data_IF_305451039444
#
_entry.id   IF_305451039444
#
_cell.length_a   1.000
_cell.length_b   1.000
_cell.length_c   1.000
_cell.angle_alpha   90.00
_cell.angle_beta   90.00
_cell.angle_gamma   90.00
#
_symmetry.space_group_name_H-M   'P 1'
#
loop_
_entity.id
_entity.type
_entity.pdbx_description
1 polymer ?
#
# COMPACT_ATOMS: atom_id res chain seq x y z
N UNK A 1 -4.81 -73.74 48.29
CA UNK A 1 -5.67 -72.39 49.35
C UNK A 1 -6.79 -72.07 48.12
N UNK A 2 -7.73 -72.01 48.21
CA UNK A 2 -9.38 -71.43 48.11
C UNK A 2 -9.67 -70.21 48.65
N UNK A 3 -9.38 -68.89 48.02
CA UNK A 3 -9.96 -67.99 48.50
C UNK A 3 -11.43 -67.80 48.19
N UNK A 4 -12.08 -67.52 49.13
CA UNK A 4 -13.64 -66.58 49.10
C UNK A 4 -13.82 -65.61 48.57
N UNK A 5 -15.02 -65.30 47.97
CA UNK A 5 -15.44 -63.85 47.33
C UNK A 5 -15.59 -63.42 48.50
N UNK A 6 -15.45 -62.50 48.86
CA UNK A 6 -16.18 -61.11 50.04
C UNK A 6 -17.56 -60.56 49.16
N UNK A 7 -18.59 -61.05 49.45
CA UNK A 7 -19.97 -59.92 48.90
C UNK A 7 -19.80 -59.16 49.97
N UNK A 8 -19.33 -58.07 48.82
CA UNK A 8 -19.65 -56.31 49.60
C UNK A 8 -21.26 -56.41 49.33
N UNK A 9 -21.97 -56.18 50.15
CA UNK A 9 -23.20 -55.10 49.95
C UNK A 9 -22.87 -54.28 49.68
N UNK A 10 -23.33 -53.15 48.85
CA UNK A 10 -23.70 -52.31 48.59
C UNK A 10 -23.91 -51.61 49.91
N UNK A 11 -23.27 -50.26 50.23
CA UNK A 11 -24.14 -49.32 51.57
C UNK A 11 -25.45 -49.21 50.73
N UNK A 12 -25.84 -50.00 51.96
CA UNK A 12 -27.92 -49.47 51.63
C UNK A 12 -28.00 -47.84 52.12
N UNK A 13 -28.71 -46.99 50.83
CA UNK A 13 -28.98 -45.90 51.22
C UNK A 13 -29.22 -45.71 52.10
N UNK A 14 -29.11 -44.37 53.06
CA UNK A 14 -29.84 -43.82 54.44
C UNK A 14 -31.79 -44.14 54.29
N UNK A 15 -32.52 -44.50 55.42
CA UNK A 15 -33.40 -44.25 55.03
C UNK A 15 -33.97 -42.75 54.83
N UNK A 16 -34.59 -42.29 53.46
CA UNK A 16 -35.42 -40.82 53.10
C UNK A 16 -36.33 -41.27 54.13
N UNK A 17 -36.17 -40.20 55.30
CA UNK A 17 -37.31 -39.45 55.84
C UNK A 17 -38.23 -38.78 55.44
N UNK A 18 -39.50 -38.64 56.13
CA UNK A 18 -41.02 -38.11 55.17
C UNK A 18 -40.32 -36.28 55.24
N UNK A 19 -39.39 -35.83 56.79
CA UNK A 19 -38.68 -34.73 56.80
C UNK A 19 -37.48 -34.49 55.51
N UNK A 20 -36.73 -35.42 55.35
CA UNK A 20 -35.71 -34.93 54.07
C UNK A 20 -36.30 -34.86 53.19
N UNK A 21 -37.20 -35.82 52.52
CA UNK A 21 -38.06 -35.06 51.46
C UNK A 21 -38.68 -33.88 51.24
N UNK A 22 -39.57 -33.55 52.41
CA UNK A 22 -40.47 -32.09 52.90
C UNK A 22 -39.28 -30.92 52.45
N UNK A 23 -38.20 -31.35 52.97
CA UNK A 23 -36.32 -30.17 52.70
C UNK A 23 -36.25 -30.00 51.85
N UNK A 24 -36.22 -31.34 50.79
CA UNK A 24 -35.82 -31.37 48.95
C UNK A 24 -36.80 -30.54 48.67
N UNK A 25 -38.34 -31.00 48.60
CA UNK A 25 -38.95 -30.20 47.86
C UNK A 25 -38.77 -28.64 47.85
N UNK A 26 -38.64 -27.91 49.10
CA UNK A 26 -38.10 -26.46 49.44
C UNK A 26 -37.11 -25.92 48.44
N UNK A 27 -35.90 -26.83 48.57
CA UNK A 27 -35.01 -26.77 47.84
C UNK A 27 -35.07 -26.98 46.26
N UNK A 28 -35.72 -27.22 45.86
CA UNK A 28 -35.71 -27.81 44.64
C UNK A 28 -37.03 -26.63 44.41
N UNK A 29 -37.87 -25.91 45.01
CA UNK A 29 -38.76 -25.07 44.67
C UNK A 29 -37.63 -23.72 44.91
N UNK A 30 -36.81 -23.43 45.15
CA UNK A 30 -36.37 -22.06 45.22
C UNK A 30 -34.88 -22.31 44.89
N UNK A 31 -33.93 -23.33 45.33
CA UNK A 31 -32.80 -23.58 44.88
C UNK A 31 -32.59 -23.52 43.55
N UNK A 32 -33.42 -24.80 42.53
CA UNK A 32 -33.46 -24.59 41.18
C UNK A 32 -34.05 -23.51 40.08
N UNK A 33 -34.16 -22.31 41.20
CA UNK A 33 -34.43 -21.36 40.11
C UNK A 33 -33.37 -20.04 40.74
N UNK A 34 -32.79 -20.23 41.70
CA UNK A 34 -31.47 -19.93 41.64
C UNK A 34 -29.94 -20.34 40.31
N UNK A 35 -30.38 -21.67 40.63
CA UNK A 35 -29.57 -22.29 39.84
C UNK A 35 -29.25 -21.78 38.56
N UNK A 36 -30.62 -22.02 38.06
CA UNK A 36 -31.17 -21.40 36.34
C UNK A 36 -30.31 -20.36 36.28
N UNK A 37 -31.15 -19.32 37.26
CA UNK A 37 -30.46 -18.27 37.22
C UNK A 37 -29.14 -17.64 36.48
N UNK A 38 -28.04 -18.64 37.45
CA UNK A 38 -26.39 -18.13 37.71
C UNK A 38 -26.25 -19.10 35.97
N UNK A 39 -26.66 -20.03 35.50
CA UNK A 39 -26.51 -20.74 34.33
C UNK A 39 -27.03 -19.86 33.19
N UNK A 40 -28.18 -18.77 33.50
CA UNK A 40 -28.56 -18.25 32.18
C UNK A 40 -27.50 -16.77 32.29
N UNK A 41 -27.31 -16.18 33.54
CA UNK A 41 -26.10 -15.34 33.26
C UNK A 41 -25.04 -15.81 32.66
N UNK A 42 -24.48 -16.95 33.02
CA UNK A 42 -23.02 -17.20 32.25
C UNK A 42 -23.63 -17.43 30.98
N UNK A 43 -23.94 -18.31 30.43
CA UNK A 43 -24.66 -18.28 28.86
C UNK A 43 -24.89 -16.66 28.66
N UNK A 44 -25.55 -16.11 28.91
CA UNK A 44 -25.55 -14.44 28.69
C UNK A 44 -23.91 -13.70 28.60
N UNK A 45 -23.61 -13.78 29.26
CA UNK A 45 -21.99 -13.49 29.37
C UNK A 45 -20.87 -14.04 28.31
N UNK A 46 -21.26 -15.68 28.48
CA UNK A 46 -20.48 -16.30 27.18
C UNK A 46 -20.74 -15.82 25.54
N UNK A 47 -22.07 -16.07 25.51
CA UNK A 47 -22.66 -15.51 24.46
C UNK A 47 -22.04 -13.96 23.53
N UNK A 48 -22.39 -12.90 24.63
CA UNK A 48 -21.66 -12.00 24.52
C UNK A 48 -19.88 -11.67 24.46
N UNK A 49 -19.37 -12.55 24.99
CA UNK A 49 -17.93 -12.14 24.56
C UNK A 49 -17.88 -13.03 23.45
N UNK A 50 -18.23 -13.86 22.66
CA UNK A 50 -18.26 -14.82 21.88
C UNK A 50 -18.88 -13.89 20.42
N UNK A 51 -19.40 -13.34 21.21
CA UNK A 51 -20.11 -12.11 19.70
C UNK A 51 -19.93 -11.00 19.37
N UNK A 52 -19.23 -10.50 20.58
CA UNK A 52 -18.22 -9.12 20.86
C UNK A 52 -16.75 -9.74 19.90
N UNK A 53 -16.30 -10.84 20.47
CA UNK A 53 -14.86 -11.12 19.96
C UNK A 53 -15.02 -11.29 17.96
N UNK A 54 -16.33 -12.15 17.95
CA UNK A 54 -16.74 -12.01 16.43
C UNK A 54 -16.40 -10.97 15.37
N UNK A 55 -17.36 -9.86 16.61
CA UNK A 55 -17.00 -8.37 15.81
C UNK A 55 -16.13 -7.70 15.57
N UNK A 56 -15.10 -8.18 16.43
CA UNK A 56 -13.66 -7.35 17.10
C UNK A 56 -12.95 -8.01 15.59
N UNK A 57 -13.08 -9.26 15.62
CA UNK A 57 -12.07 -10.36 14.86
C UNK A 57 -12.52 -9.86 13.33
N UNK A 58 -13.88 -9.30 12.81
CA UNK A 58 -14.60 -9.12 11.70
C UNK A 58 -13.88 -7.50 11.53
N UNK A 59 -13.84 -6.71 12.50
CA UNK A 59 -13.74 -5.24 12.06
C UNK A 59 -12.35 -5.23 11.76
N UNK A 60 -11.02 -6.15 12.29
CA UNK A 60 -10.20 -6.20 12.29
C UNK A 60 -9.16 -6.87 11.03
N UNK A 61 -10.08 -7.63 10.78
CA UNK A 61 -9.84 -8.59 9.00
C UNK A 61 -10.73 -7.72 8.05
N UNK A 62 -11.36 -6.67 8.07
CA UNK A 62 -11.69 -5.79 7.37
C UNK A 62 -11.02 -4.53 7.43
N UNK A 63 -10.11 -4.14 8.67
CA UNK A 63 -9.44 -3.06 8.10
C UNK A 63 -8.01 -3.75 7.62
N UNK A 64 -7.86 -4.70 7.80
CA UNK A 64 -6.36 -5.07 6.88
C UNK A 64 -6.78 -4.88 5.50
N UNK A 65 -7.68 -4.31 4.99
CA UNK A 65 -7.89 -4.60 3.23
C UNK A 65 -6.78 -4.60 2.43
N UNK A 66 -6.69 -5.94 1.86
CA UNK A 66 -5.95 -6.12 0.53
C UNK A 66 -6.46 -5.57 -0.82
N UNK A 67 -5.33 -4.40 -1.08
CA UNK A 67 -6.13 -3.84 -2.69
C UNK A 67 -4.82 -5.07 -3.09
N UNK A 68 -5.97 -5.82 -4.12
CA UNK A 68 -5.65 -6.22 -5.21
C UNK A 68 -5.94 -5.77 -6.26
N UNK A 69 -4.35 -5.14 -6.85
CA UNK A 69 -4.04 -4.06 -8.34
C UNK A 69 -4.37 -5.24 -9.52
N UNK A 70 -5.61 -4.90 -10.30
CA UNK A 70 -5.38 -5.63 -11.44
C UNK A 70 -4.07 -5.07 -12.64
N UNK A 71 -3.22 -5.58 -13.13
CA UNK A 71 -2.58 -5.72 -13.78
C UNK A 71 -2.78 -6.31 -15.58
N UNK A 72 -3.76 -5.71 -16.67
CA UNK A 72 -3.39 -6.43 -17.32
C UNK A 72 -2.07 -6.12 -18.22
N UNK A 73 -1.32 -7.40 -18.33
CA UNK A 73 -0.73 -7.88 -19.16
C UNK A 73 -1.42 -7.91 -20.65
N UNK A 74 -0.59 -6.86 -21.73
CA UNK A 74 -1.27 -6.97 -22.88
C UNK A 74 -0.17 -7.88 -23.66
N UNK A 75 -0.40 -9.21 -23.98
CA UNK A 75 0.68 -9.86 -24.84
C UNK A 75 1.11 -9.03 -26.75
N UNK A 76 1.51 -9.47 -27.24
CA UNK A 76 2.35 -8.68 -28.12
C UNK A 76 0.52 -9.63 -29.74
N UNK A 77 -0.20 -9.99 -29.22
CA UNK A 77 -1.45 -10.83 -29.29
C UNK A 77 -2.65 -9.92 -29.48
N UNK A 78 -2.50 -9.12 -28.51
CA UNK A 78 -3.77 -7.64 -28.45
C UNK A 78 -5.36 -8.31 -27.66
N UNK A 79 -5.01 -9.96 -27.09
CA UNK A 79 -5.88 -10.98 -26.59
C UNK A 79 -6.06 -10.59 -24.95
N UNK A 80 -6.63 -9.73 -24.08
CA UNK A 80 -6.62 -9.46 -22.75
C UNK A 80 -7.29 -11.21 -21.91
N UNK A 81 -5.88 -11.38 -21.60
CA UNK A 81 -6.13 -12.69 -21.29
C UNK A 81 -6.23 -12.38 -19.46
N UNK A 82 -7.40 -12.46 -18.63
CA UNK A 82 -7.46 -12.35 -17.05
C UNK A 82 -6.80 -13.33 -16.78
N UNK A 83 -5.56 -12.87 -16.18
CA UNK A 83 -4.49 -13.37 -15.37
C UNK A 83 -4.63 -13.38 -14.14
N UNK A 84 -5.55 -14.21 -12.96
CA UNK A 84 -5.25 -14.45 -11.77
C UNK A 84 -5.56 -12.69 -10.36
N UNK A 85 -5.69 -13.49 -9.23
CA UNK A 85 -5.21 -12.63 -8.51
C UNK A 85 -3.50 -12.16 -8.44
N UNK A 86 -3.53 -10.47 -8.21
CA UNK A 86 -1.80 -10.17 -8.24
C UNK A 86 -1.41 -10.91 -7.44
N UNK A 87 -0.16 -11.48 -8.53
CA UNK A 87 0.81 -12.06 -7.02
C UNK A 87 1.35 -11.04 -6.48
N UNK A 88 1.34 -11.17 -5.09
CA UNK A 88 2.43 -10.22 -4.58
C UNK A 88 3.43 -10.58 -4.47
N UNK A 89 3.98 -9.55 -5.56
CA UNK A 89 5.59 -9.54 -6.03
C UNK A 89 5.69 -8.21 -7.54
N UNK A 90 4.55 -7.63 -7.93
CA UNK A 90 5.08 -7.73 -9.27
C UNK A 90 6.11 -6.13 -9.06
N UNK A 91 7.34 -6.86 -10.24
CA UNK A 91 8.15 -5.79 -9.82
C UNK A 91 8.35 -4.85 -11.72
N UNK A 92 8.02 -3.82 -11.75
CA UNK A 92 7.99 -3.26 -12.86
C UNK A 92 9.37 -3.38 -13.81
N UNK A 93 9.04 -3.94 -14.88
CA UNK A 93 10.32 -4.26 -15.48
C UNK A 93 11.40 -2.77 -16.25
N UNK A 94 12.15 -3.02 -16.78
CA UNK A 94 13.05 -1.88 -17.14
C UNK A 94 12.46 -0.89 -18.41
N UNK A 95 12.07 -1.16 -19.15
CA UNK A 95 11.05 -0.32 -20.23
C UNK A 95 10.60 -0.14 -19.51
N UNK A 96 9.29 -0.23 -18.31
CA UNK A 96 8.28 0.38 -17.57
C UNK A 96 8.74 1.77 -16.97
N UNK A 97 9.94 0.69 -16.39
CA UNK A 97 10.32 2.46 -15.21
C UNK A 97 11.32 3.14 -16.18
N UNK A 98 12.11 2.86 -16.96
CA UNK A 98 12.44 3.94 -18.52
C UNK A 98 11.41 4.77 -19.28
N UNK A 99 10.39 4.35 -19.14
CA UNK A 99 9.42 5.30 -19.93
C UNK A 99 8.68 6.15 -18.78
N UNK A 100 8.82 5.48 -17.29
CA UNK A 100 8.46 6.85 -16.16
C UNK A 100 9.23 7.96 -15.81
N UNK A 101 10.46 7.86 -16.23
CA UNK A 101 11.75 7.88 -15.74
C UNK A 101 12.25 9.25 -16.63
N UNK A 102 11.84 9.24 -17.87
CA UNK A 102 11.53 9.99 -19.52
C UNK A 102 10.33 10.67 -18.86
N UNK A 103 9.40 10.38 -19.07
CA UNK A 103 8.49 11.68 -18.58
C UNK A 103 8.72 12.40 -17.52
N UNK A 104 9.42 11.93 -16.15
CA UNK A 104 9.72 12.20 -15.05
C UNK A 104 10.17 13.56 -15.69
N UNK A 105 11.61 13.30 -15.80
CA UNK A 105 12.73 14.46 -16.23
C UNK A 105 12.01 15.45 -17.45
N UNK A 106 11.23 15.31 -17.93
CA UNK A 106 10.28 15.65 -19.11
C UNK A 106 9.56 17.02 -18.80
N UNK A 107 8.81 16.60 -17.60
CA UNK A 107 7.76 16.93 -16.27
C UNK A 107 8.35 18.47 -15.92
N UNK A 108 9.71 17.71 -14.90
CA UNK A 108 10.62 18.51 -14.34
C UNK A 108 11.57 19.37 -15.05
N UNK A 109 12.05 19.43 -16.33
CA UNK A 109 12.82 20.08 -16.79
C UNK A 109 12.30 20.74 -18.07
N UNK A 110 11.30 20.58 -18.62
CA UNK A 110 10.52 21.43 -19.25
C UNK A 110 9.72 22.81 -19.13
N UNK A 111 9.74 24.03 -19.97
CA UNK A 111 9.05 24.70 -19.81
C UNK A 111 8.39 25.39 -20.44
N UNK A 112 6.57 25.18 -20.82
CA UNK A 112 5.63 25.68 -21.48
C UNK A 112 5.54 26.59 -21.28
N UNK A 113 5.20 27.67 -22.19
CA UNK A 113 4.62 28.98 -22.03
C UNK A 113 3.01 29.40 -21.41
N UNK A 114 2.69 28.30 -20.95
CA UNK A 114 1.60 27.98 -19.45
C UNK A 114 1.95 27.73 -18.64
N UNK A 115 1.36 28.79 -17.70
CA UNK A 115 2.11 28.20 -16.02
C UNK A 115 1.28 27.31 -15.82
N UNK A 116 -0.25 27.16 -16.13
CA UNK A 116 -1.21 25.72 -15.71
C UNK A 116 -0.42 24.68 -15.76
N UNK A 117 0.46 24.20 -17.25
CA UNK A 117 1.01 23.19 -17.68
C UNK A 117 2.17 22.71 -16.39
N UNK A 118 2.98 23.97 -16.24
CA UNK A 118 3.91 24.17 -15.94
C UNK A 118 3.51 23.19 -14.44
N UNK A 119 2.81 24.04 -13.57
CA UNK A 119 2.48 23.84 -12.66
C UNK A 119 1.47 22.36 -12.09
N UNK A 120 0.98 21.88 -13.19
CA UNK A 120 0.48 20.26 -13.64
C UNK A 120 1.80 19.26 -13.87
N UNK A 121 2.50 19.47 -14.72
CA UNK A 121 4.22 18.91 -14.91
C UNK A 121 4.46 18.83 -13.42
N UNK A 122 5.06 19.91 -12.43
CA UNK A 122 5.99 19.48 -11.08
C UNK A 122 4.46 19.06 -10.47
N UNK A 123 3.16 19.30 -10.27
CA UNK A 123 2.76 18.18 -9.55
C UNK A 123 2.70 16.90 -9.95
N UNK A 124 2.67 16.66 -10.77
CA UNK A 124 2.95 15.00 -11.45
C UNK A 124 4.32 14.35 -11.05
N UNK A 125 5.24 15.27 -11.14
CA UNK A 125 6.54 15.31 -10.65
C UNK A 125 6.71 14.06 -9.15
N UNK A 126 6.20 15.53 -8.63
CA UNK A 126 5.64 14.95 -7.05
C UNK A 126 5.10 13.64 -6.74
N UNK A 127 4.56 13.56 -7.49
CA UNK A 127 3.38 11.88 -7.10
C UNK A 127 4.68 11.18 -7.67
N UNK A 128 5.64 11.05 -8.51
CA UNK A 128 6.76 10.42 -9.06
C UNK A 128 8.07 10.07 -7.76
N UNK A 129 8.26 11.33 -6.55
CA UNK A 129 9.58 11.56 -5.66
C UNK A 129 8.79 11.00 -4.27
N UNK A 130 9.98 10.34 -3.61
CA UNK A 130 9.78 10.10 -2.58
C UNK A 130 10.83 11.69 -1.57
N UNK A 131 10.00 10.99 -0.05
CA UNK A 131 10.74 12.47 0.29
C UNK A 131 11.61 13.55 0.44
N UNK A 132 13.05 12.38 0.19
CA UNK A 132 14.02 12.66 -0.11
C UNK A 132 14.40 13.08 -1.57
N UNK A 133 13.45 12.50 -2.41
CA UNK A 133 13.47 13.11 -3.98
C UNK A 133 12.86 14.56 -4.15
N UNK A 134 12.00 14.72 -3.18
CA UNK A 134 11.05 16.19 -3.04
C UNK A 134 12.21 17.20 -2.78
N UNK A 135 13.03 16.79 -1.74
CA UNK A 135 14.07 17.80 -1.00
C UNK A 135 14.87 18.20 -2.21
N UNK A 136 15.54 17.50 -2.98
CA UNK A 136 16.41 17.34 -4.16
C UNK A 136 15.84 18.48 -5.15
N UNK A 137 14.41 17.99 -5.44
CA UNK A 137 13.18 18.53 -6.58
C UNK A 137 13.61 20.24 -6.18
N UNK A 138 12.98 20.48 -5.04
CA UNK A 138 12.70 21.75 -4.33
C UNK A 138 14.15 22.36 -4.32
N UNK A 139 15.11 21.80 -3.70
CA UNK A 139 16.31 23.11 -4.14
C UNK A 139 16.58 23.42 -5.45
N UNK A 140 16.52 22.09 -5.94
CA UNK A 140 16.72 23.00 -7.98
C UNK A 140 15.29 23.91 -7.98
N UNK A 141 14.19 23.63 -7.45
CA UNK A 141 13.16 24.52 -7.65
C UNK A 141 13.84 26.03 -7.53
N UNK A 142 14.25 25.88 -6.46
CA UNK A 142 14.81 27.34 -5.40
C UNK A 142 15.86 28.18 -5.86
N UNK A 143 16.78 27.06 -6.95
CA UNK A 143 18.03 27.65 -7.41
C UNK A 143 17.68 28.05 -8.44
N UNK A 144 16.72 27.98 -9.69
CA UNK A 144 16.29 27.76 -10.60
C UNK A 144 15.52 28.84 -10.95
N UNK A 145 14.22 28.67 -10.16
CA UNK A 145 13.00 29.48 -10.42
C UNK A 145 12.46 29.81 -11.68
N UNK A 146 11.46 28.19 -12.08
CA UNK A 146 11.04 28.05 -13.59
C UNK A 146 9.78 29.12 -13.69
N UNK A 147 9.04 29.39 -12.77
CA UNK A 147 7.94 30.26 -12.37
C UNK A 147 8.00 31.58 -12.88
N UNK A 148 9.17 32.03 -12.53
CA UNK A 148 10.11 33.42 -12.96
C UNK A 148 10.48 33.47 -14.27
N UNK A 149 10.82 32.10 -14.82
CA UNK A 149 11.34 32.42 -16.36
C UNK A 149 9.77 32.05 -17.33
N UNK A 150 8.71 32.38 -16.50
CA UNK A 150 7.42 31.65 -17.47
C UNK A 150 7.04 33.04 -18.69
N UNK A 151 6.87 32.60 -19.51
CA UNK A 151 6.53 33.66 -20.70
C UNK A 151 7.91 34.57 -21.22
N UNK A 152 9.03 34.54 -20.42
CA UNK A 152 10.00 35.26 -21.07
C UNK A 152 11.01 33.86 -21.95
N UNK A 153 10.94 32.41 -21.63
CA UNK A 153 11.74 31.29 -22.25
C UNK A 153 11.19 30.16 -21.84
N UNK A 154 11.49 29.33 -23.36
CA UNK A 154 10.36 28.39 -23.07
C UNK A 154 11.42 26.97 -23.26
N UNK A 155 11.60 26.03 -22.75
CA UNK A 155 12.70 24.90 -22.64
C UNK A 155 11.49 23.64 -23.05
N UNK A 156 11.91 22.71 -24.29
CA UNK A 156 12.09 21.66 -24.62
C UNK A 156 12.65 20.92 -24.92
N UNK A 157 12.53 20.06 -23.81
CA UNK A 157 12.73 18.21 -23.47
C UNK A 157 12.75 17.44 -24.28
N UNK A 158 13.85 16.76 -24.89
CA UNK A 158 14.01 15.74 -25.66
C UNK A 158 14.77 14.30 -25.35
N UNK A 159 14.13 13.80 -24.68
CA UNK A 159 15.12 12.49 -23.96
C UNK A 159 15.34 11.36 -24.90
N UNK A 160 16.80 11.35 -25.20
CA UNK A 160 17.75 10.34 -25.74
C UNK A 160 17.51 8.98 -25.82
N UNK A 161 17.50 8.91 -24.32
CA UNK A 161 17.62 7.57 -23.94
C UNK A 161 17.70 7.19 -22.12
N UNK A 162 17.09 6.44 -21.62
CA UNK A 162 17.32 5.79 -20.42
C UNK A 162 17.55 4.19 -19.76
N UNK A 163 18.64 4.44 -19.23
CA UNK A 163 19.40 3.12 -19.28
C UNK A 163 19.81 2.84 -17.92
N UNK A 164 19.51 1.70 -17.34
CA UNK A 164 20.20 1.03 -15.87
C UNK A 164 21.23 0.96 -15.96
N UNK A 165 21.62 1.70 -14.79
CA UNK A 165 23.35 2.03 -14.58
C UNK A 165 23.32 1.14 -13.14
N UNK A 166 22.53 0.76 -12.49
CA UNK A 166 22.45 -0.73 -11.17
C UNK A 166 21.12 -1.36 -11.54
N UNK A 167 21.30 -1.87 -9.90
CA UNK A 167 19.60 -2.32 -9.62
C UNK A 167 18.82 -1.06 -8.83
N UNK A 168 19.04 -0.14 -8.74
CA UNK A 168 18.10 0.91 -8.25
C UNK A 168 18.87 2.25 -8.63
N UNK A 169 19.53 2.17 -9.94
CA UNK A 169 19.80 3.87 -10.39
C UNK A 169 19.76 3.24 -12.21
N UNK A 170 19.24 4.81 -12.95
CA UNK A 170 19.11 4.69 -14.08
C UNK A 170 19.55 5.61 -14.85
N UNK A 171 20.35 5.79 -15.60
CA UNK A 171 21.09 7.32 -16.04
C UNK A 171 19.68 7.17 -17.80
N UNK A 172 19.79 9.11 -17.27
CA UNK A 172 18.93 9.31 -18.20
C UNK A 172 19.78 10.40 -19.00
N UNK A 173 19.79 10.26 -20.44
CA UNK A 173 20.20 11.34 -21.06
C UNK A 173 19.24 11.91 -21.97
N UNK A 174 19.18 13.54 -21.92
CA UNK A 174 18.37 13.97 -22.63
C UNK A 174 18.85 15.59 -23.73
N UNK A 175 18.10 16.45 -24.55
CA UNK A 175 18.42 17.04 -25.15
C UNK A 175 17.48 18.36 -24.58
N UNK A 176 18.14 19.65 -24.00
CA UNK A 176 17.23 20.80 -24.04
C UNK A 176 17.33 21.70 -25.44
N UNK A 177 16.45 22.09 -25.44
CA UNK A 177 16.01 23.42 -26.60
C UNK A 177 15.75 24.55 -25.77
N UNK A 178 15.74 25.75 -25.90
CA UNK A 178 15.55 27.02 -24.93
C UNK A 178 15.15 27.52 -26.07
N UNK A 179 14.41 28.20 -26.01
CA UNK A 179 13.88 29.46 -26.84
C UNK A 179 13.54 30.48 -26.19
N UNK A 180 13.64 31.52 -27.03
CA UNK A 180 13.46 33.25 -26.45
C UNK A 180 13.07 34.04 -27.44
N UNK A 181 11.18 34.87 -27.13
CA UNK A 181 11.04 35.41 -28.31
C UNK A 181 10.50 34.27 -29.26
N UNK A 182 10.16 33.00 -29.62
CA UNK A 182 9.67 32.50 -30.43
C UNK A 182 11.10 31.83 -31.11
N UNK A 183 12.21 32.33 -30.76
CA UNK A 183 13.35 31.89 -31.62
C UNK A 183 14.11 30.78 -30.75
N UNK A 184 15.00 30.05 -31.60
CA UNK A 184 15.88 28.78 -30.69
C UNK A 184 17.24 29.96 -30.02
N UNK A 185 17.57 29.83 -28.75
CA UNK A 185 18.30 30.62 -28.49
C UNK A 185 19.83 29.72 -28.06
N UNK A 186 19.19 28.25 -27.30
CA UNK A 186 20.37 27.68 -27.21
C UNK A 186 20.03 25.67 -27.27
N UNK A 187 21.09 24.74 -27.34
CA UNK A 187 20.95 23.70 -27.64
C UNK A 187 21.37 23.10 -26.72
N UNK A 188 21.31 22.35 -25.52
CA UNK A 188 21.79 21.71 -24.45
C UNK A 188 22.13 20.52 -23.87
N UNK A 189 23.08 19.66 -24.30
CA UNK A 189 22.77 18.14 -23.96
C UNK A 189 22.83 18.15 -22.11
N UNK A 190 22.41 17.29 -21.81
CA UNK A 190 22.06 17.12 -20.28
C UNK A 190 22.30 15.20 -19.85
N UNK A 191 22.84 14.90 -18.84
CA UNK A 191 22.37 13.47 -18.39
C UNK A 191 22.37 13.51 -17.02
N UNK A 192 21.83 12.33 -16.68
CA UNK A 192 21.08 12.17 -15.24
C UNK A 192 21.24 10.95 -14.99
N UNK A 193 21.91 10.69 -13.36
CA UNK A 193 21.73 9.38 -12.42
C UNK A 193 20.51 9.98 -11.39
N UNK A 194 19.35 9.22 -11.94
CA UNK A 194 18.34 8.81 -10.89
C UNK A 194 18.15 7.94 -10.05
N UNK A 195 18.25 7.64 -9.15
CA UNK A 195 17.65 6.85 -8.11
C UNK A 195 16.32 6.54 -7.51
N UNK A 196 16.04 5.31 -7.84
CA UNK A 196 14.70 4.61 -7.58
C UNK A 196 14.65 4.16 -6.30
N UNK A 197 13.09 3.60 -6.05
CA UNK A 197 12.68 2.68 -4.73
C UNK A 197 11.60 2.43 -5.61
N UNK A 198 11.15 0.99 -5.53
CA UNK A 198 9.43 0.65 -5.85
C UNK A 198 8.90 0.35 -4.42
N UNK A 199 7.73 0.80 -4.02
CA UNK A 199 7.07 0.53 -3.21
C UNK A 199 5.39 0.44 -3.58
N UNK A 200 4.70 -0.66 -3.52
CA UNK A 200 3.23 -0.92 -3.75
C UNK A 200 2.26 -0.17 -3.28
N UNK A 201 1.60 0.05 -4.24
CA UNK A 201 0.85 1.55 -3.68
C UNK A 201 -0.58 0.12 -2.87
N UNK A 202 -0.88 0.90 -1.59
CA UNK A 202 -1.23 0.84 -0.68
C UNK A 202 -3.00 1.29 -0.75
N UNK A 203 -3.25 2.35 -1.88
CA UNK A 203 -4.24 3.30 -1.15
C UNK A 203 -4.90 3.19 -3.34
N UNK A 204 -6.20 3.65 -3.20
CA UNK A 204 -6.97 3.60 -4.68
C UNK A 204 -6.23 4.93 -5.43
N UNK A 205 -6.28 6.27 -4.12
CA UNK A 205 -5.54 7.21 -4.90
C UNK A 205 -4.26 7.65 -5.10
N UNK A 206 -3.24 6.08 -4.17
CA UNK A 206 -2.14 6.30 -4.78
C UNK A 206 -1.91 5.26 -5.84
N UNK A 207 -2.81 3.64 -6.07
CA UNK A 207 -2.73 3.34 -7.24
C UNK A 207 -2.92 4.16 -8.64
N UNK A 208 -4.02 5.20 -8.47
CA UNK A 208 -4.36 6.16 -9.69
C UNK A 208 -3.36 6.93 -9.96
N UNK A 209 -2.61 7.82 -9.30
CA UNK A 209 -1.61 8.58 -9.74
C UNK A 209 0.14 8.13 -9.72
N UNK A 210 0.37 6.60 -9.20
CA UNK A 210 1.56 5.93 -9.62
C UNK A 210 1.40 4.39 -9.25
N UNK A 211 0.93 4.11 -10.62
CA UNK A 211 0.36 2.46 -10.70
C UNK A 211 1.41 1.21 -10.50
N UNK A 212 2.39 1.81 -10.84
CA UNK A 212 3.86 1.11 -10.62
C UNK A 212 4.47 1.22 -9.32
N UNK A 213 4.17 2.30 -7.97
CA UNK A 213 4.72 2.76 -6.80
C UNK A 213 6.01 3.13 -6.92
N UNK A 214 6.31 3.63 -8.04
CA UNK A 214 7.79 4.20 -8.20
C UNK A 214 8.09 5.22 -7.84
N UNK A 215 9.44 5.30 -7.47
CA UNK A 215 9.60 7.16 -6.49
C UNK A 215 11.01 6.91 -7.09
N UNK A 216 11.33 8.19 -7.39
CA UNK A 216 13.13 8.86 -7.41
C UNK A 216 13.22 9.09 -6.26
N UNK A 217 14.59 8.42 -5.60
CA UNK A 217 14.68 8.94 -4.20
C UNK A 217 16.18 9.98 -4.31
N UNK A 218 17.02 9.80 -5.54
CA UNK A 218 17.85 11.08 -5.42
C UNK A 218 17.80 11.49 -7.17
N UNK A 219 18.32 12.28 -7.51
CA UNK A 219 18.16 12.88 -8.62
C UNK A 219 19.75 13.77 -8.66
N UNK A 220 20.99 13.45 -9.79
CA UNK A 220 21.97 13.54 -9.88
C UNK A 220 21.82 14.54 -11.21
N UNK A 221 22.12 15.65 -11.53
CA UNK A 221 22.17 15.92 -13.04
C UNK A 221 23.06 16.85 -13.74
N UNK A 222 23.65 16.63 -14.71
CA UNK A 222 25.04 17.50 -15.42
C UNK A 222 24.92 17.72 -16.74
N UNK A 223 25.44 18.95 -17.19
CA UNK A 223 26.09 19.56 -18.11
C UNK A 223 26.51 18.00 -19.12
N UNK A 224 26.51 17.89 -20.22
CA UNK A 224 27.35 17.52 -21.39
C UNK A 224 27.85 18.52 -21.89
N UNK A 225 29.29 18.61 -21.07
CA UNK A 225 30.40 19.57 -22.15
C UNK A 225 30.57 18.79 -23.08
N UNK A 226 30.41 18.48 -24.83
CA UNK A 226 30.39 18.61 -25.52
C UNK A 226 31.83 18.80 -25.77
N UNK A 227 32.55 17.29 -26.61
CA UNK A 227 34.12 17.40 -27.33
C UNK A 227 33.99 17.99 -28.75
#
# INVERSE_FOLDING_TARGET
>A
MFRRPSIRYGKTPEPETPYQRAAQAWDDRIGSARVQAKSWRLAFFGALTLSTGLAAGLVWQGARGTITPWVVEVDKLGEARAVAPAEAGYRPTDPQIAFHLARFIEQVRSLPADPVIVRQNWLRAYDFTSDRGALALNDHARANDPFAQIGRVQVAVDVSSVIRASPDSFRVAWTERRYSDGSLAATERWSAILTIVVQPPRTPDALRKNPLGLFVNAINWSKELGQ
#
